data_IF_537025642998
#
_entry.id   IF_537025642998
#
_cell.length_a   1.000
_cell.length_b   1.000
_cell.length_c   1.000
_cell.angle_alpha   90.00
_cell.angle_beta   90.00
_cell.angle_gamma   90.00
#
_symmetry.space_group_name_H-M   'P 1'
#
loop_
_entity.id
_entity.type
_entity.pdbx_description
1 polymer ?
#
# COMPACT_ATOMS: atom_id res chain seq x y z
N UNK A 1 -2.86 17.10 36.68
CA UNK A 1 -2.47 17.52 35.10
C UNK A 1 -3.05 16.45 34.34
N UNK A 2 -3.67 17.46 33.21
CA UNK A 2 -5.04 16.81 32.49
C UNK A 2 -4.24 16.37 31.14
N UNK A 3 -4.64 14.90 31.26
CA UNK A 3 -4.05 13.81 30.20
C UNK A 3 -4.76 13.21 28.88
N UNK A 4 -5.26 14.85 28.82
CA UNK A 4 -6.34 14.91 27.50
C UNK A 4 -5.80 15.68 25.95
N UNK A 5 -3.83 16.09 26.10
CA UNK A 5 -3.81 16.97 24.63
C UNK A 5 -2.67 16.47 23.86
N UNK A 6 -2.50 15.34 23.45
CA UNK A 6 -1.74 15.28 22.20
C UNK A 6 -2.11 13.89 21.43
N UNK A 7 -3.08 14.13 21.09
CA UNK A 7 -3.82 13.76 19.49
C UNK A 7 -3.15 14.41 18.83
N UNK A 8 -1.90 14.21 18.18
CA UNK A 8 -1.33 14.84 17.07
C UNK A 8 -2.68 15.13 15.53
N UNK A 9 -3.15 15.95 15.70
CA UNK A 9 -4.18 16.21 14.63
C UNK A 9 -3.54 16.57 13.41
N UNK A 10 -3.29 16.05 12.41
CA UNK A 10 -2.64 16.05 11.42
C UNK A 10 -4.46 16.93 10.40
N UNK A 11 -3.83 18.09 10.55
CA UNK A 11 -4.64 19.24 10.00
C UNK A 11 -4.47 18.80 8.18
N UNK A 12 -5.48 18.01 7.52
CA UNK A 12 -5.38 17.92 6.21
C UNK A 12 -6.12 18.79 5.61
N UNK A 13 -5.76 19.48 4.23
CA UNK A 13 -6.87 20.25 3.59
C UNK A 13 -7.83 19.03 2.95
N UNK A 14 -9.04 19.56 2.96
CA UNK A 14 -10.13 19.03 2.36
C UNK A 14 -9.59 18.29 1.51
N UNK A 15 -9.80 17.05 1.15
CA UNK A 15 -9.58 16.49 -0.01
C UNK A 15 -8.18 15.62 0.11
N UNK A 16 -7.30 16.18 0.58
CA UNK A 16 -6.28 15.33 0.83
C UNK A 16 -5.95 14.15 1.79
N UNK A 17 -6.98 13.69 3.12
CA UNK A 17 -7.24 12.52 3.85
C UNK A 17 -7.42 11.36 2.83
N UNK A 18 -8.06 11.55 1.85
CA UNK A 18 -7.66 10.13 1.28
C UNK A 18 -6.38 9.71 0.41
N UNK A 19 -5.77 10.89 -0.14
CA UNK A 19 -4.47 10.30 -0.98
C UNK A 19 -3.68 10.06 0.84
N UNK A 20 -3.46 10.84 1.72
CA UNK A 20 -2.84 10.60 2.53
C UNK A 20 -2.85 9.38 3.12
N UNK A 21 -4.06 8.48 3.53
CA UNK A 21 -4.21 7.62 4.15
C UNK A 21 -3.65 6.21 3.07
N UNK A 22 -3.96 6.66 1.78
CA UNK A 22 -3.60 5.54 0.59
C UNK A 22 -2.31 5.81 0.49
N UNK A 23 -1.10 6.98 0.88
CA UNK A 23 0.01 6.89 0.81
C UNK A 23 0.18 6.10 2.51
N UNK A 24 -0.10 6.22 3.79
CA UNK A 24 0.41 5.36 4.64
C UNK A 24 -0.12 3.34 4.32
N UNK A 25 -0.83 3.16 4.00
CA UNK A 25 -1.24 1.97 3.62
C UNK A 25 0.02 1.37 2.32
N UNK A 26 0.07 2.30 1.50
CA UNK A 26 1.22 1.85 0.47
C UNK A 26 2.55 1.48 1.25
N UNK A 27 2.97 2.64 2.45
CA UNK A 27 4.53 2.12 2.73
C UNK A 27 4.26 0.76 3.98
N UNK A 28 2.84 0.70 4.47
CA UNK A 28 2.82 -0.80 5.05
C UNK A 28 2.37 -1.79 3.94
N UNK A 29 2.14 -1.63 2.48
CA UNK A 29 2.42 -2.64 1.61
C UNK A 29 3.71 -2.78 1.35
N UNK A 30 4.89 -1.57 1.32
CA UNK A 30 5.93 -1.46 1.03
C UNK A 30 6.92 -2.51 1.70
N UNK A 31 7.09 -2.18 3.39
CA UNK A 31 7.77 -2.95 3.91
C UNK A 31 7.29 -4.23 4.17
N UNK A 32 6.23 -4.59 4.00
CA UNK A 32 5.64 -5.88 3.80
C UNK A 32 6.08 -6.75 2.83
N UNK A 33 6.00 -6.32 1.21
CA UNK A 33 6.64 -6.39 0.31
C UNK A 33 8.31 -6.53 0.42
N UNK A 34 8.60 -5.65 0.84
CA UNK A 34 10.26 -5.64 1.20
C UNK A 34 10.99 -7.02 2.21
N UNK A 35 10.36 -6.90 3.39
CA UNK A 35 10.39 -8.09 3.91
C UNK A 35 9.75 -9.89 3.36
N UNK A 36 8.94 -9.64 2.12
CA UNK A 36 8.79 -11.01 1.79
C UNK A 36 9.17 -11.61 0.42
N UNK A 37 10.03 -9.97 0.13
CA UNK A 37 11.29 -10.17 -1.10
C UNK A 37 12.59 -10.86 -0.54
N UNK A 38 12.90 -10.41 0.56
CA UNK A 38 14.17 -10.89 1.81
C UNK A 38 14.11 -11.91 2.01
N UNK A 39 13.02 -12.37 2.29
CA UNK A 39 12.27 -13.69 3.06
C UNK A 39 12.91 -14.82 1.89
N UNK A 40 12.40 -14.63 0.48
CA UNK A 40 12.43 -14.90 -0.87
C UNK A 40 13.43 -15.39 -1.22
N UNK A 41 14.53 -14.55 -1.91
CA UNK A 41 15.69 -14.47 -2.65
C UNK A 41 16.71 -14.32 -1.78
N UNK A 42 16.76 -13.70 -0.08
CA UNK A 42 17.91 -14.09 0.59
C UNK A 42 18.14 -14.85 1.81
N UNK A 43 16.94 -15.06 2.20
CA UNK A 43 17.42 -16.06 3.43
C UNK A 43 16.22 -17.46 3.28
N UNK A 44 15.58 -17.56 2.33
CA UNK A 44 15.41 -18.59 2.03
C UNK A 44 13.54 -19.44 2.40
N UNK A 45 13.78 -18.58 3.52
CA UNK A 45 12.70 -18.75 4.56
C UNK A 45 11.44 -18.97 4.76
N UNK A 46 10.76 -19.56 3.97
CA UNK A 46 9.67 -19.68 3.18
C UNK A 46 8.48 -19.59 4.36
N UNK A 47 8.71 -20.13 5.39
CA UNK A 47 7.72 -20.11 6.54
C UNK A 47 6.96 -18.39 7.45
N UNK A 48 8.48 -17.77 6.96
CA UNK A 48 8.26 -16.36 7.60
C UNK A 48 7.12 -15.61 6.38
N UNK A 49 7.21 -15.76 5.36
CA UNK A 49 5.92 -14.93 4.04
C UNK A 49 4.66 -14.69 4.35
N UNK A 50 4.51 -13.42 4.67
CA UNK A 50 3.17 -13.29 4.80
C UNK A 50 1.60 -13.84 4.31
N UNK A 51 1.94 -14.97 3.24
CA UNK A 51 1.21 -15.63 2.51
C UNK A 51 -0.22 -15.90 3.29
N UNK A 52 -0.35 -16.09 4.84
CA UNK A 52 -1.12 -16.48 5.01
C UNK A 52 -2.58 -15.01 5.81
N UNK A 53 -1.51 -14.09 5.19
CA UNK A 53 -2.49 -12.90 5.59
C UNK A 53 -2.58 -12.42 4.22
N UNK A 54 -2.11 -13.16 2.54
CA UNK A 54 -2.52 -12.48 1.85
C UNK A 54 -3.79 -11.61 1.37
N UNK A 55 -4.57 -12.66 1.46
CA UNK A 55 -6.29 -12.14 1.45
C UNK A 55 -6.70 -11.13 2.18
N UNK A 56 -6.13 -10.27 3.34
CA UNK A 56 -6.15 -9.67 3.78
C UNK A 56 -5.28 -8.55 3.55
N UNK A 57 -4.24 -8.60 3.24
CA UNK A 57 -3.44 -7.59 2.09
C UNK A 57 -3.53 -7.39 1.12
N UNK A 58 -4.25 -8.15 -0.20
CA UNK A 58 -5.16 -7.99 -1.22
C UNK A 58 -6.32 -6.92 -0.91
N UNK A 59 -6.98 -6.96 0.11
CA UNK A 59 -8.20 -6.54 0.30
C UNK A 59 -7.97 -5.08 0.85
N UNK A 60 -6.34 -5.11 1.74
CA UNK A 60 -5.79 -3.64 1.88
C UNK A 60 -5.47 -3.08 0.86
N UNK A 61 -4.96 -3.47 -0.32
CA UNK A 61 -4.76 -3.05 -1.42
C UNK A 61 -4.99 -2.40 -2.55
N UNK A 62 -6.65 -3.51 -2.19
CA UNK A 62 -7.56 -2.86 -3.39
C UNK A 62 -8.30 -1.14 -2.03
N UNK A 63 -8.63 -1.46 -1.09
CA UNK A 63 -9.05 -0.35 -0.71
C UNK A 63 -8.00 0.86 -0.55
N UNK A 64 -6.60 0.71 -0.31
CA UNK A 64 -5.88 1.57 -1.01
C UNK A 64 -5.73 2.06 -2.28
N UNK A 65 -5.72 2.35 -3.36
CA UNK A 65 -6.22 2.00 -4.34
C UNK A 65 -7.70 2.96 -4.44
N UNK A 66 -8.71 2.45 -4.24
CA UNK A 66 -9.90 3.03 -4.49
C UNK A 66 -9.54 4.75 -3.29
N UNK A 67 -9.23 4.78 -2.61
CA UNK A 67 -8.83 5.92 -1.56
C UNK A 67 -7.70 6.44 -2.52
N UNK A 68 -6.76 6.14 -3.36
CA UNK A 68 -5.89 6.52 -3.40
C UNK A 68 -6.85 7.66 -5.06
N UNK A 69 -8.03 6.41 -5.41
CA UNK A 69 -8.11 7.22 -6.91
C UNK A 69 -9.38 8.41 -6.23
N UNK A 70 -10.00 7.79 -5.38
CA UNK A 70 -11.12 9.24 -4.77
C UNK A 70 -10.59 10.76 -4.48
N UNK A 71 -9.13 9.88 -3.77
CA UNK A 71 -8.22 11.31 -3.45
C UNK A 71 -7.78 11.84 -4.68
N UNK A 72 -7.50 10.99 -6.09
CA UNK A 72 -7.55 11.86 -7.20
C UNK A 72 -8.41 12.79 -8.10
N UNK A 73 -9.61 11.73 -7.97
CA UNK A 73 -10.82 12.61 -8.33
C UNK A 73 -11.06 13.92 -7.23
N UNK A 74 -11.17 14.14 -5.90
CA UNK A 74 -11.20 15.13 -5.37
C UNK A 74 -10.13 16.53 -5.74
N UNK A 75 -8.93 15.84 -5.69
CA UNK A 75 -7.75 16.80 -6.08
C UNK A 75 -8.30 17.72 -7.45
N UNK A 76 -8.95 16.57 -8.72
CA UNK A 76 -9.22 17.08 -9.58
C UNK A 76 -10.46 18.92 -9.37
N UNK A 77 -11.11 18.21 -8.63
CA UNK A 77 -12.45 18.78 -8.16
C UNK A 77 -11.97 20.51 -7.52
N UNK A 78 -10.66 20.32 -6.95
CA UNK A 78 -10.00 21.30 -6.43
C UNK A 78 -9.55 22.43 -7.22
N UNK A 79 -9.23 22.50 -8.44
CA UNK A 79 -8.20 22.78 -9.57
C UNK A 79 -6.98 23.03 -9.04
N UNK A 80 -6.48 22.19 -8.22
CA UNK A 80 -5.14 22.55 -7.70
C UNK A 80 -4.08 21.13 -8.63
N UNK A 81 -2.93 21.76 -9.51
CA UNK A 81 -2.18 20.90 -10.17
C UNK A 81 -1.28 20.27 -9.40
N UNK A 82 -0.76 20.62 -8.16
CA UNK A 82 -0.28 19.95 -7.94
C UNK A 82 -0.59 18.87 -6.88
N UNK A 83 -1.64 19.17 -6.49
CA UNK A 83 -2.42 17.80 -5.36
C UNK A 83 -2.93 16.92 -6.16
N UNK A 84 -3.35 17.39 -7.43
CA UNK A 84 -3.63 16.01 -8.28
C UNK A 84 -2.80 15.67 -9.18
N UNK A 85 -1.03 15.96 -9.78
CA UNK A 85 0.06 15.03 -9.65
C UNK A 85 0.13 14.26 -8.30
N UNK A 86 0.34 14.83 -7.16
CA UNK A 86 0.44 14.05 -6.22
C UNK A 86 -0.07 12.84 -5.69
N UNK A 87 -1.63 13.01 -5.80
CA UNK A 87 -2.23 12.06 -6.07
C UNK A 87 -2.55 10.62 -6.93
N UNK A 88 -2.27 11.28 -8.56
CA UNK A 88 -1.79 10.41 -9.29
C UNK A 88 -0.58 9.15 -9.14
N UNK A 89 0.36 10.42 -8.30
CA UNK A 89 1.66 9.02 -8.37
C UNK A 89 1.19 8.68 -7.26
N UNK A 90 0.58 8.73 -6.19
CA UNK A 90 0.39 8.06 -5.21
C UNK A 90 -0.93 6.81 -5.73
N UNK A 91 -1.80 6.93 -6.79
CA UNK A 91 -2.31 6.03 -7.17
C UNK A 91 -2.06 4.86 -8.40
N UNK A 92 -0.47 5.29 -8.92
CA UNK A 92 0.72 4.76 -9.83
C UNK A 92 0.95 3.82 -8.71
N UNK A 93 1.80 4.23 -8.11
CA UNK A 93 1.87 3.51 -6.78
C UNK A 93 1.56 2.61 -6.12
N UNK A 94 0.61 2.74 -5.74
CA UNK A 94 -0.33 1.57 -5.43
C UNK A 94 -0.71 0.39 -6.39
N UNK A 95 -0.83 0.83 -7.89
CA UNK A 95 -1.34 -0.40 -8.60
C UNK A 95 -0.19 -0.52 -8.79
N UNK A 96 1.39 -0.38 -8.99
CA UNK A 96 2.80 -0.78 -9.46
C UNK A 96 3.09 -1.99 -8.13
N UNK A 97 2.16 -1.64 -7.00
CA UNK A 97 2.75 -2.28 -5.61
C UNK A 97 1.77 -3.45 -5.92
N UNK A 98 0.49 -3.30 -6.28
CA UNK A 98 -0.56 -4.54 -6.37
C UNK A 98 -0.05 -5.75 -7.69
N UNK A 99 0.39 -5.23 -8.50
CA UNK A 99 0.93 -6.04 -9.61
C UNK A 99 2.37 -6.95 -8.91
N UNK A 100 3.11 -6.28 -8.32
CA UNK A 100 4.48 -6.95 -7.61
C UNK A 100 4.25 -7.82 -6.86
N UNK A 101 3.05 -7.58 -6.43
CA UNK A 101 2.70 -8.32 -5.17
C UNK A 101 2.00 -9.90 -5.59
N UNK A 102 1.07 -9.72 -6.57
CA UNK A 102 1.06 -10.63 -7.64
C UNK A 102 1.99 -11.49 -8.15
N UNK A 103 2.90 -11.24 -8.80
CA UNK A 103 4.17 -11.34 -9.51
C UNK A 103 4.93 -12.47 -8.37
N UNK A 104 4.97 -11.87 -7.17
CA UNK A 104 5.73 -12.62 -6.18
C UNK A 104 5.08 -13.72 -5.61
N UNK A 105 3.60 -13.63 -5.51
CA UNK A 105 2.50 -14.69 -4.98
C UNK A 105 2.75 -15.73 -6.43
N UNK A 106 3.07 -15.32 -7.41
CA UNK A 106 2.86 -16.23 -8.45
C UNK A 106 4.31 -17.05 -8.30
N UNK A 107 5.63 -16.17 -8.86
CA UNK A 107 6.95 -16.96 -8.13
C UNK A 107 7.07 -17.66 -7.31
N UNK A 108 6.36 -17.29 -6.09
CA UNK A 108 6.29 -18.43 -4.82
C UNK A 108 5.76 -19.58 -5.32
N UNK A 109 4.43 -20.07 -5.52
CA UNK A 109 3.71 -20.97 -6.01
C UNK A 109 4.49 -21.74 -6.93
N UNK A 110 5.46 -21.15 -8.46
CA UNK A 110 6.15 -21.96 -9.12
C UNK A 110 6.89 -22.50 -8.57
N UNK A 111 7.66 -22.10 -7.45
CA UNK A 111 8.91 -21.95 -6.89
C UNK A 111 8.55 -23.66 -5.98
N UNK A 112 7.45 -23.50 -5.37
CA UNK A 112 6.96 -24.44 -4.49
C UNK A 112 6.53 -25.58 -5.56
N UNK A 113 5.97 -25.64 -6.53
CA UNK A 113 5.57 -27.03 -7.19
C UNK A 113 6.55 -27.03 -8.21
N UNK A 114 8.12 -26.43 -8.69
CA UNK A 114 9.27 -27.20 -8.99
C UNK A 114 10.26 -28.21 -8.38
N UNK A 115 9.85 -27.68 -6.75
CA UNK A 115 10.44 -28.50 -5.62
C UNK A 115 10.04 -29.23 -4.65
N UNK A 116 8.70 -30.10 -5.54
CA UNK A 116 7.85 -31.00 -4.71
C UNK A 116 7.63 -32.19 -5.70
#
# INVERSE_FOLDING_TARGET
>A
MRWRDRLAVLFFPQGMVLSAAALMLFFIHLGVFASDVHNFCVTHHYDRMSFHYTVVLMFSQVISICWAAMGSLYAEMTDDKFFRCFALTILMLNGAMFFNRLSLEFLAIQYREENH
#
